data_IF_721406393762
#
_entry.id   IF_721406393762
#
_cell.length_a   1.000
_cell.length_b   1.000
_cell.length_c   1.000
_cell.angle_alpha   90.00
_cell.angle_beta   90.00
_cell.angle_gamma   90.00
#
_symmetry.space_group_name_H-M   'P 1'
#
loop_
_entity.id
_entity.type
_entity.pdbx_description
1 polymer ?
#
# COMPACT_ATOMS: atom_id res chain seq x y z
N UNK A 1 -32.49 -11.60 -4.30
CA UNK A 1 -31.48 -11.65 -3.76
C UNK A 1 -30.28 -11.09 -3.92
N UNK A 2 -29.94 -11.08 -2.89
CA UNK A 2 -28.68 -10.12 -2.91
C UNK A 2 -27.61 -11.31 -3.44
N UNK A 3 -26.87 -11.76 -4.55
CA UNK A 3 -25.66 -12.42 -4.43
C UNK A 3 -24.20 -12.48 -3.84
N UNK A 4 -23.63 -13.39 -3.07
CA UNK A 4 -22.80 -13.30 -2.54
C UNK A 4 -21.56 -12.42 -3.13
N UNK A 5 -20.93 -11.37 -2.82
CA UNK A 5 -19.86 -10.56 -3.26
C UNK A 5 -18.67 -10.89 -2.86
N UNK A 6 -17.55 -10.75 -3.94
CA UNK A 6 -16.17 -10.96 -3.05
C UNK A 6 -15.39 -9.10 -3.33
N UNK A 7 -14.09 -9.52 -2.90
CA UNK A 7 -13.26 -8.39 -3.63
C UNK A 7 -13.12 -8.61 -5.01
N UNK A 8 -13.15 -9.51 -5.69
CA UNK A 8 -13.13 -9.49 -7.31
C UNK A 8 -14.53 -8.89 -7.97
N UNK A 9 -15.49 -8.92 -7.14
CA UNK A 9 -16.26 -8.63 -8.10
C UNK A 9 -16.84 -7.26 -7.73
N UNK A 10 -16.12 -6.37 -7.02
CA UNK A 10 -16.10 -4.75 -7.10
C UNK A 10 -14.46 -3.96 -8.31
N UNK A 11 -15.10 -2.76 -8.42
CA UNK A 11 -14.21 -2.06 -8.46
C UNK A 11 -13.16 -1.89 -7.79
N UNK A 12 -11.74 -1.81 -8.10
CA UNK A 12 -10.72 -2.10 -7.74
C UNK A 12 -10.24 -0.47 -6.91
N UNK A 13 -10.60 0.67 -7.62
CA UNK A 13 -10.66 1.79 -6.92
C UNK A 13 -11.44 1.81 -5.99
N UNK A 14 -12.75 1.67 -6.00
CA UNK A 14 -14.11 2.24 -5.09
C UNK A 14 -13.87 1.12 -3.67
N UNK A 15 -13.48 -0.11 -3.95
CA UNK A 15 -13.20 -1.00 -3.23
C UNK A 15 -12.05 -0.15 -2.23
N UNK A 16 -11.08 0.19 -2.35
CA UNK A 16 -9.88 0.66 -1.88
C UNK A 16 -10.06 1.80 -1.29
N UNK A 17 -10.77 2.78 -1.20
CA UNK A 17 -11.46 3.91 -1.06
C UNK A 17 -12.33 3.95 0.34
N UNK A 18 -13.68 2.76 -0.32
CA UNK A 18 -14.12 2.86 1.06
C UNK A 18 -13.04 1.66 2.49
N UNK A 19 -11.88 0.71 1.94
CA UNK A 19 -11.30 0.17 2.74
C UNK A 19 -10.52 1.02 3.39
N UNK A 20 -10.37 2.14 2.36
CA UNK A 20 -9.13 2.88 3.41
C UNK A 20 -10.02 4.05 4.91
N UNK A 21 -11.15 4.17 3.91
CA UNK A 21 -12.42 4.77 5.31
C UNK A 21 -12.66 4.37 6.19
N UNK A 22 -12.83 2.48 6.36
CA UNK A 22 -13.10 1.98 7.27
C UNK A 22 -11.79 1.78 7.99
N UNK A 23 -10.35 1.59 7.43
CA UNK A 23 -9.59 1.44 8.43
C UNK A 23 -9.16 2.78 9.36
N UNK A 24 -9.42 4.17 8.52
CA UNK A 24 -9.23 5.34 9.00
C UNK A 24 -10.32 5.49 10.61
N UNK A 25 -11.83 5.16 10.27
CA UNK A 25 -12.64 5.31 10.91
C UNK A 25 -12.18 4.08 12.32
N UNK A 26 -11.82 2.77 12.17
CA UNK A 26 -11.10 2.24 13.03
C UNK A 26 -10.37 2.69 13.72
N UNK A 27 -9.47 3.47 13.91
CA UNK A 27 -8.59 3.79 14.51
C UNK A 27 -7.52 3.02 15.20
N UNK A 28 -7.51 1.61 14.74
CA UNK A 28 -6.47 0.74 15.30
C UNK A 28 -4.90 0.48 14.50
N UNK A 29 -4.73 1.18 13.38
CA UNK A 29 -3.68 1.77 12.64
C UNK A 29 -2.97 3.23 13.06
N UNK A 30 -1.81 2.61 13.90
CA UNK A 30 -0.77 4.29 14.32
C UNK A 30 -0.18 4.32 12.66
N UNK A 31 -0.26 5.91 12.94
CA UNK A 31 0.47 6.45 12.02
C UNK A 31 1.52 6.66 12.65
N UNK A 32 2.79 6.48 12.12
CA UNK A 32 3.77 6.60 12.30
C UNK A 32 4.43 8.25 12.12
N UNK A 33 4.92 8.99 12.51
CA UNK A 33 5.16 10.46 12.97
C UNK A 33 5.99 11.33 11.55
N UNK A 34 6.41 9.96 10.72
CA UNK A 34 6.97 10.52 9.42
C UNK A 34 6.25 10.28 8.15
N UNK A 35 4.73 10.30 8.66
CA UNK A 35 4.14 10.40 7.11
C UNK A 35 3.51 11.55 6.51
N UNK A 36 3.61 12.55 7.59
CA UNK A 36 3.43 13.71 6.65
C UNK A 36 4.48 14.59 6.05
N UNK A 37 5.88 14.55 6.40
CA UNK A 37 7.03 14.62 5.77
C UNK A 37 7.48 14.10 4.71
N UNK A 38 7.28 12.49 4.79
CA UNK A 38 8.45 11.22 4.27
C UNK A 38 7.65 11.34 2.21
N UNK A 39 8.42 11.07 1.42
CA UNK A 39 7.91 10.72 0.23
C UNK A 39 7.75 9.35 0.05
N UNK A 40 7.03 8.61 -0.67
CA UNK A 40 6.66 7.40 -0.94
C UNK A 40 8.01 6.18 -1.56
N UNK A 41 9.07 6.98 -2.32
CA UNK A 41 10.16 6.11 -2.68
C UNK A 41 10.87 7.41 -3.15
N UNK A 42 12.00 6.98 -3.78
CA UNK A 42 13.29 7.76 -4.43
C UNK A 42 13.19 8.41 -6.12
N UNK A 43 12.02 7.63 -6.48
CA UNK A 43 11.51 8.31 -7.61
C UNK A 43 10.66 8.91 -7.41
N UNK A 44 9.87 9.28 -6.57
CA UNK A 44 8.87 10.44 -6.45
C UNK A 44 9.80 12.09 -6.31
N UNK A 45 9.15 13.01 -6.67
CA UNK A 45 9.79 14.29 -6.63
C UNK A 45 8.85 14.88 -5.32
N UNK A 46 7.68 14.73 -5.21
CA UNK A 46 7.03 15.10 -4.18
C UNK A 46 6.25 14.34 -3.53
N UNK A 47 6.03 14.54 -1.60
CA UNK A 47 5.11 13.63 -0.86
C UNK A 47 3.71 13.40 -1.75
N UNK A 48 2.94 12.78 -1.31
CA UNK A 48 1.33 12.50 -1.24
C UNK A 48 0.47 13.83 -1.42
N UNK A 49 -0.35 14.29 -1.99
CA UNK A 49 -1.10 15.35 -1.23
C UNK A 49 -2.03 15.06 -0.49
N UNK A 50 -2.58 13.85 -0.75
CA UNK A 50 -3.90 13.06 0.40
C UNK A 50 -3.24 13.16 1.47
N UNK A 51 -3.79 13.35 2.77
CA UNK A 51 -3.20 13.21 3.69
C UNK A 51 -3.71 11.62 4.41
N UNK A 52 -5.04 10.60 3.76
CA UNK A 52 -5.08 9.98 3.55
C UNK A 52 -4.49 8.62 3.33
N UNK A 53 -3.13 8.88 2.53
CA UNK A 53 -2.44 8.70 1.79
C UNK A 53 -2.58 7.15 2.09
N UNK A 54 -0.97 7.41 3.32
CA UNK A 54 -1.17 6.00 4.45
C UNK A 54 -2.57 4.99 4.51
N UNK A 55 -3.86 5.29 4.35
CA UNK A 55 -4.56 4.43 4.65
C UNK A 55 -4.95 3.38 3.38
N UNK A 56 -4.87 4.95 2.22
CA UNK A 56 -5.15 4.62 1.18
C UNK A 56 -4.29 3.34 0.14
N UNK A 57 -2.84 3.39 0.64
CA UNK A 57 -1.70 2.87 0.55
C UNK A 57 -2.09 0.97 1.17
N UNK A 58 -2.48 0.80 2.81
CA UNK A 58 -2.44 -0.13 3.41
C UNK A 58 -4.17 -1.00 2.85
N UNK A 59 -5.13 -0.37 2.46
CA UNK A 59 -5.91 -1.01 1.83
C UNK A 59 -5.84 -0.90 0.18
N UNK A 60 -4.80 -0.77 -0.49
CA UNK A 60 -4.25 -1.14 -1.88
C UNK A 60 -3.65 -2.86 -1.54
N UNK A 61 -2.59 -2.41 -0.42
CA UNK A 61 -1.33 -3.76 0.09
C UNK A 61 -2.41 -4.71 0.02
N UNK A 62 -3.55 -4.68 1.35
CA UNK A 62 -4.19 -5.71 1.92
C UNK A 62 -5.06 -6.69 0.69
N UNK A 63 -5.93 -5.41 -0.47
CA UNK A 63 -6.12 -6.20 -1.37
C UNK A 63 -5.45 -6.96 -2.38
N UNK A 64 -3.82 -6.67 -2.58
CA UNK A 64 -3.11 -7.62 -3.41
C UNK A 64 -2.90 -8.46 -2.48
N UNK A 65 -2.36 -8.57 -1.67
CA UNK A 65 -2.34 -9.79 -0.71
C UNK A 65 -3.47 -10.73 -1.08
N UNK A 66 -5.04 -10.44 -1.17
CA UNK A 66 -6.12 -11.18 -0.81
C UNK A 66 -6.33 -12.11 -2.09
N UNK A 67 -5.64 -11.06 -3.56
CA UNK A 67 -5.74 -11.31 -4.54
C UNK A 67 -4.77 -12.50 -5.18
N UNK A 68 -3.51 -12.49 -4.56
CA UNK A 68 -2.44 -13.15 -5.30
C UNK A 68 -1.28 -14.16 -4.37
N UNK A 69 -1.84 -13.84 -2.68
CA UNK A 69 -0.53 -14.28 -2.03
C UNK A 69 0.64 -14.08 -2.03
N UNK A 70 1.17 -14.95 -1.14
CA UNK A 70 2.84 -14.81 -0.68
C UNK A 70 3.81 -13.55 -1.44
N UNK A 71 3.16 -12.01 -0.99
CA UNK A 71 3.17 -10.86 -1.41
C UNK A 71 4.35 -10.52 -0.08
N UNK A 72 5.40 -10.38 -0.19
CA UNK A 72 6.27 -10.03 0.44
C UNK A 72 7.09 -8.15 -0.08
N UNK A 73 7.79 -7.29 1.01
CA UNK A 73 8.33 -6.00 0.68
C UNK A 73 9.03 -5.64 -0.65
N UNK A 74 9.83 -6.60 -0.90
CA UNK A 74 10.06 -6.66 -2.54
C UNK A 74 9.36 -7.02 -3.39
N UNK A 75 8.10 -7.75 -3.46
CA UNK A 75 6.98 -7.49 -4.59
C UNK A 75 6.28 -5.83 -4.62
N UNK A 76 6.03 -5.68 -3.42
CA UNK A 76 5.45 -4.26 -3.15
C UNK A 76 6.36 -3.04 -3.72
N UNK A 77 7.09 -3.08 -2.99
CA UNK A 77 8.70 -2.50 -3.59
C UNK A 77 8.56 -1.79 -5.19
N UNK A 78 8.62 -2.79 -5.99
CA UNK A 78 8.47 -3.23 -7.61
C UNK A 78 6.47 -2.36 -8.25
N UNK A 79 5.70 -3.25 -7.61
CA UNK A 79 4.98 -3.22 -7.41
C UNK A 79 4.11 -1.41 -7.17
N UNK A 80 5.12 -0.65 -6.53
CA UNK A 80 4.60 1.18 -6.22
C UNK A 80 6.05 1.58 -7.00
N UNK A 81 6.61 1.24 -7.38
CA UNK A 81 7.53 1.55 -8.25
C UNK A 81 7.74 1.96 -9.32
N UNK A 82 8.83 2.95 -10.04
CA UNK A 82 8.24 3.35 -11.33
C UNK A 82 9.50 4.35 -12.31
N UNK A 83 9.31 4.76 -13.11
CA UNK A 83 10.66 5.30 -13.90
C UNK A 83 10.98 6.39 -12.96
N UNK A 84 12.14 6.33 -12.69
CA UNK A 84 12.53 7.65 -12.05
C UNK A 84 13.23 8.68 -12.84
N UNK A 85 13.09 9.70 -12.81
CA UNK A 85 13.73 11.24 -13.43
C UNK A 85 14.98 11.26 -12.97
N UNK A 86 15.77 11.22 -14.59
CA UNK A 86 17.52 11.20 -14.10
C UNK A 86 17.90 12.79 -14.68
N UNK A 87 16.96 13.83 -14.81
CA UNK A 87 17.45 15.09 -15.44
C UNK A 87 17.69 14.41 -16.95
N UNK A 88 18.66 14.86 -17.53
CA UNK A 88 18.76 14.59 -18.88
C UNK A 88 19.62 13.06 -19.25
N UNK A 89 19.47 12.21 -18.05
CA UNK A 89 19.86 11.16 -18.54
C UNK A 89 18.84 10.11 -18.64
N UNK A 90 18.31 9.01 -19.57
CA UNK A 90 17.06 8.41 -19.83
C UNK A 90 16.87 7.56 -18.62
N UNK A 91 15.16 7.35 -18.40
CA UNK A 91 14.56 6.34 -17.55
C UNK A 91 14.68 5.59 -17.15
N UNK A 92 14.60 4.96 -15.68
CA UNK A 92 15.09 3.82 -15.66
C UNK A 92 14.42 3.72 -14.46
N UNK A 93 13.86 2.07 -14.43
CA UNK A 93 13.10 1.35 -13.03
C UNK A 93 13.64 1.52 -11.64
N UNK A 94 12.88 2.02 -10.87
CA UNK A 94 13.15 2.40 -9.65
C UNK A 94 12.44 1.83 -8.13
N UNK A 95 12.63 1.31 -7.71
CA UNK A 95 11.86 0.60 -6.50
C UNK A 95 11.27 1.64 -5.77
N UNK A 96 10.28 1.48 -5.46
CA UNK A 96 9.75 2.31 -4.38
C UNK A 96 10.16 2.50 -2.87
N UNK A 97 10.00 2.93 -1.84
CA UNK A 97 10.35 2.71 -0.33
C UNK A 97 9.87 1.45 0.41
N UNK A 98 10.87 0.69 1.13
CA UNK A 98 10.76 -0.60 1.70
C UNK A 98 10.24 0.08 2.91
N UNK A 99 10.89 0.85 3.88
CA UNK A 99 10.79 1.17 5.00
C UNK A 99 8.61 1.88 5.05
N UNK A 100 8.15 2.43 3.93
CA UNK A 100 6.53 2.36 4.01
C UNK A 100 6.29 1.19 3.80
N UNK A 101 6.60 0.54 3.07
CA UNK A 101 5.99 -1.04 2.64
C UNK A 101 5.67 -1.76 4.02
N UNK A 102 6.74 -2.24 4.32
CA UNK A 102 7.21 -2.88 5.95
C UNK A 102 6.50 -2.43 7.03
N UNK A 103 6.56 -0.86 6.95
CA UNK A 103 6.01 -0.58 8.23
C UNK A 103 4.41 -0.70 7.69
N UNK A 104 3.66 -0.54 6.84
CA UNK A 104 2.30 -0.98 6.72
C UNK A 104 1.99 -2.08 6.76
N UNK A 105 2.41 -3.61 6.18
CA UNK A 105 2.47 -4.90 6.25
C UNK A 105 2.75 -5.00 7.92
N UNK A 106 3.20 -4.59 8.86
CA UNK A 106 3.58 -4.60 10.36
C UNK A 106 2.43 -4.30 10.88
N UNK A 107 1.67 -2.97 10.47
CA UNK A 107 0.51 -2.74 11.13
C UNK A 107 -1.08 -3.40 10.85
N UNK A 108 -0.72 -4.08 9.58
CA UNK A 108 -1.58 -5.16 8.90
C UNK A 108 -1.98 -5.89 9.81
N UNK A 109 -0.38 -6.75 10.16
CA UNK A 109 -0.26 -7.41 11.11
C UNK A 109 -1.04 -7.37 12.20
N UNK A 110 -0.77 -6.13 12.58
CA UNK A 110 -1.16 -5.93 14.24
C UNK A 110 -2.64 -5.88 14.21
N UNK A 111 -2.75 -5.43 13.51
CA UNK A 111 -4.96 -5.49 13.31
C UNK A 111 -5.14 -7.03 12.88
N UNK A 112 -4.21 -7.98 12.73
CA UNK A 112 -5.02 -9.92 12.44
C UNK A 112 -5.69 -9.26 10.99
N UNK A 113 -5.26 -8.61 10.34
CA UNK A 113 -5.45 -8.40 9.14
C UNK A 113 -4.92 -9.14 7.75
N UNK A 114 -3.46 -9.76 7.94
CA UNK A 114 -2.66 -10.07 7.13
C UNK A 114 -1.84 -10.69 8.39
N UNK A 115 -0.98 -11.90 8.18
CA UNK A 115 -0.02 -12.75 8.76
C UNK A 115 1.14 -13.36 7.86
N UNK A 116 2.10 -13.41 8.54
CA UNK A 116 3.58 -14.04 8.04
C UNK A 116 3.28 -16.01 7.45
N UNK A 117 3.46 -15.65 6.44
CA UNK A 117 3.60 -17.34 6.01
C UNK A 117 5.37 -17.58 5.64
N UNK A 118 5.38 -18.20 6.38
CA UNK A 118 7.15 -19.47 6.75
C UNK A 118 7.51 -19.54 5.41
N UNK A 119 6.57 -19.46 3.81
CA UNK A 119 7.12 -19.32 2.60
C UNK A 119 7.74 -18.06 1.61
N UNK A 120 7.36 -17.40 2.53
CA UNK A 120 7.61 -15.87 1.95
C UNK A 120 6.01 -14.82 1.56
#
# INVERSE_FOLDING_TARGET
MEAARTVKDVSPHDFVKAYAAHLKRSGKIELPSWTDIVKTGKLKELPPYDPDWYYIRAASMARKIYLRGGLGVGAFRRIYGGAKRNGSRPRHFCKSSGSVARHILQQLQNVNIIDIDPKG
#
